data_IF_371140705585
#
_entry.id   IF_371140705585
#
_cell.length_a   1.000
_cell.length_b   1.000
_cell.length_c   1.000
_cell.angle_alpha   90.00
_cell.angle_beta   90.00
_cell.angle_gamma   90.00
#
_symmetry.space_group_name_H-M   'P 1'
#
loop_
_entity.id
_entity.type
_entity.pdbx_description
1 polymer ?
#
# COMPACT_ATOMS: atom_id res chain seq x y z
N UNK A 1 59.28 58.29 -40.60
CA UNK A 1 58.01 58.23 -40.02
C UNK A 1 56.96 57.40 -39.48
N UNK A 2 57.22 56.52 -38.75
CA UNK A 2 56.18 55.41 -38.98
C UNK A 2 54.58 55.21 -38.08
N UNK A 3 53.58 54.77 -38.86
CA UNK A 3 52.58 54.54 -38.36
C UNK A 3 52.13 53.79 -37.23
N UNK A 4 51.63 53.89 -35.81
CA UNK A 4 51.26 53.28 -35.23
C UNK A 4 50.14 52.82 -34.65
N UNK A 5 50.02 51.40 -35.34
CA UNK A 5 48.52 50.54 -34.60
C UNK A 5 48.34 50.40 -33.82
N UNK A 6 46.82 50.87 -33.91
CA UNK A 6 45.77 50.87 -33.42
C UNK A 6 44.69 49.23 -33.42
N UNK A 7 45.18 48.30 -32.89
CA UNK A 7 44.89 46.71 -32.86
C UNK A 7 44.81 46.35 -32.02
N UNK A 8 44.52 46.74 -30.76
CA UNK A 8 44.27 46.06 -29.55
C UNK A 8 43.32 46.48 -29.01
N UNK A 9 42.65 47.12 -29.04
CA UNK A 9 40.99 47.47 -27.80
C UNK A 9 39.68 46.81 -28.29
N UNK A 10 39.34 45.98 -30.01
CA UNK A 10 38.52 45.36 -30.11
C UNK A 10 38.26 43.86 -29.72
N UNK A 11 39.43 43.57 -29.66
CA UNK A 11 39.65 41.84 -29.18
C UNK A 11 39.29 41.78 -27.91
N UNK A 12 39.46 42.41 -26.48
CA UNK A 12 39.03 42.37 -25.66
C UNK A 12 37.30 42.54 -24.95
N UNK A 13 36.47 43.20 -26.21
CA UNK A 13 35.35 43.53 -25.76
C UNK A 13 34.51 42.86 -26.67
N UNK A 14 35.18 42.11 -27.39
CA UNK A 14 34.41 40.85 -27.68
C UNK A 14 34.05 39.31 -26.81
N UNK A 15 34.99 39.16 -26.18
CA UNK A 15 35.75 38.38 -25.07
C UNK A 15 34.54 38.29 -23.64
N UNK A 16 34.16 39.76 -23.39
CA UNK A 16 33.49 40.07 -22.41
C UNK A 16 32.41 39.88 -22.72
N UNK A 17 31.63 40.00 -23.79
CA UNK A 17 30.14 39.13 -24.20
C UNK A 17 30.28 38.03 -24.12
N UNK A 18 31.13 37.15 -24.50
CA UNK A 18 30.67 35.87 -24.73
C UNK A 18 30.67 35.10 -23.44
N UNK A 19 30.99 35.83 -22.00
CA UNK A 19 31.41 35.33 -20.70
C UNK A 19 30.03 36.10 -20.00
N UNK A 20 29.53 36.96 -20.58
CA UNK A 20 28.15 37.37 -19.58
C UNK A 20 26.65 36.54 -20.82
N UNK A 21 26.79 35.78 -21.23
CA UNK A 21 25.61 34.80 -21.94
C UNK A 21 25.57 33.91 -21.66
N UNK A 22 26.23 33.37 -20.29
CA UNK A 22 25.89 31.83 -19.62
C UNK A 22 24.97 32.12 -18.76
N UNK A 23 24.81 33.00 -18.00
CA UNK A 23 24.16 32.70 -17.33
C UNK A 23 22.74 32.67 -17.22
N UNK A 24 22.12 32.98 -18.22
CA UNK A 24 20.67 33.21 -17.97
C UNK A 24 20.21 31.72 -18.47
N UNK A 25 21.08 31.25 -19.39
CA UNK A 25 21.27 29.62 -19.93
C UNK A 25 21.38 28.79 -19.08
N UNK A 26 22.33 28.67 -17.88
CA UNK A 26 22.64 27.80 -16.96
C UNK A 26 21.18 27.79 -16.06
N UNK A 27 20.58 29.40 -15.24
CA UNK A 27 19.75 29.41 -14.52
C UNK A 27 18.12 28.58 -15.60
N UNK A 28 18.58 29.03 -16.67
CA UNK A 28 17.40 28.07 -17.36
C UNK A 28 17.32 26.68 -17.52
N UNK A 29 18.30 26.02 -17.65
CA UNK A 29 18.87 24.74 -17.68
C UNK A 29 18.61 24.35 -15.86
N UNK A 30 18.93 25.01 -14.89
CA UNK A 30 18.75 24.47 -13.48
C UNK A 30 16.99 24.69 -13.54
N UNK A 31 16.66 25.57 -13.71
CA UNK A 31 15.07 26.05 -13.89
C UNK A 31 14.46 24.50 -14.26
N UNK A 32 14.94 24.24 -15.45
CA UNK A 32 14.08 22.71 -15.94
C UNK A 32 14.47 21.71 -15.43
N UNK A 33 16.18 21.74 -14.80
CA UNK A 33 16.60 20.46 -14.21
C UNK A 33 15.77 20.91 -12.75
N UNK A 34 15.14 21.52 -12.10
CA UNK A 34 14.33 21.70 -10.72
C UNK A 34 12.60 21.33 -11.33
N UNK A 35 12.10 21.93 -12.12
CA UNK A 35 11.19 21.90 -12.98
C UNK A 35 10.67 20.29 -13.19
N UNK A 36 11.71 19.37 -14.23
CA UNK A 36 11.61 18.14 -14.43
C UNK A 36 12.05 17.22 -13.02
N UNK A 37 12.91 17.62 -12.04
CA UNK A 37 12.81 16.74 -10.87
C UNK A 37 11.12 16.94 -9.57
N UNK A 38 10.78 18.23 -10.31
CA UNK A 38 9.59 18.50 -9.12
C UNK A 38 8.35 18.26 -10.14
N UNK A 39 8.71 17.67 -11.09
CA UNK A 39 7.28 16.89 -11.73
C UNK A 39 7.29 15.87 -12.22
N UNK A 40 7.73 14.73 -11.50
CA UNK A 40 8.28 13.38 -11.82
C UNK A 40 6.66 12.77 -11.73
N UNK A 41 6.04 12.06 -12.86
CA UNK A 41 5.13 11.43 -13.53
C UNK A 41 3.98 11.91 -12.67
N UNK A 42 3.08 12.43 -13.43
CA UNK A 42 1.87 12.87 -12.84
C UNK A 42 1.34 11.61 -12.45
N UNK A 43 0.98 11.00 -11.03
CA UNK A 43 0.27 10.18 -10.25
C UNK A 43 1.02 9.51 -9.18
N UNK A 44 2.03 10.20 -8.76
CA UNK A 44 3.12 9.18 -8.02
C UNK A 44 3.61 10.58 -7.03
N UNK A 45 2.84 10.96 -5.83
CA UNK A 45 3.66 11.94 -4.54
C UNK A 45 4.75 11.16 -3.71
N UNK A 46 5.93 12.07 -4.06
CA UNK A 46 7.17 11.57 -3.06
C UNK A 46 6.80 12.47 -1.56
N UNK A 47 7.06 10.92 -1.01
CA UNK A 47 6.84 10.86 0.60
C UNK A 47 7.96 11.83 1.28
N UNK A 48 7.59 13.03 1.79
CA UNK A 48 8.36 13.61 2.80
C UNK A 48 8.29 12.85 3.92
N UNK A 49 9.67 12.38 4.27
CA UNK A 49 9.70 10.83 5.71
C UNK A 49 9.20 12.01 6.90
N UNK A 50 9.26 13.27 6.89
CA UNK A 50 9.05 14.35 7.83
C UNK A 50 8.11 14.13 8.32
N UNK A 51 7.07 14.16 7.25
CA UNK A 51 5.36 14.40 7.08
C UNK A 51 4.94 13.30 6.12
N UNK A 52 5.32 11.63 6.33
CA UNK A 52 5.04 11.03 5.07
C UNK A 52 2.92 11.08 4.80
N UNK A 53 2.15 11.37 5.26
CA UNK A 53 0.65 11.32 5.05
C UNK A 53 0.14 12.95 4.19
N UNK A 54 1.28 13.75 4.46
CA UNK A 54 0.79 15.26 4.34
C UNK A 54 0.17 15.63 3.05
N UNK A 55 -0.86 16.32 2.71
CA UNK A 55 -1.62 16.08 0.93
C UNK A 55 -2.65 15.27 0.48
N UNK A 56 -2.41 14.10 1.27
CA UNK A 56 -2.87 12.48 0.73
C UNK A 56 -4.31 12.44 2.18
N UNK A 57 -5.21 11.87 1.37
CA UNK A 57 -6.63 11.69 1.94
C UNK A 57 -6.18 10.93 3.49
N UNK A 58 -5.11 10.09 3.39
CA UNK A 58 -4.04 9.22 4.64
C UNK A 58 -4.02 10.53 5.90
N UNK A 59 -3.33 11.85 5.40
CA UNK A 59 -3.60 13.01 6.44
C UNK A 59 -4.48 12.54 7.30
N UNK A 60 -5.92 12.26 6.93
CA UNK A 60 -6.53 12.34 8.43
C UNK A 60 -7.46 11.36 8.73
N UNK A 61 -6.51 10.10 8.36
CA UNK A 61 -6.84 9.02 8.61
C UNK A 61 -6.42 8.18 9.84
N UNK A 62 -7.33 7.16 10.71
CA UNK A 62 -6.41 6.69 12.08
C UNK A 62 -5.07 6.35 12.19
N UNK A 63 -4.79 5.17 13.31
CA UNK A 63 -3.81 4.65 13.63
C UNK A 63 -4.41 3.23 13.97
N UNK A 64 -4.29 2.06 13.10
CA UNK A 64 -5.08 0.39 13.86
C UNK A 64 -5.86 0.83 13.69
N UNK A 65 -7.01 -0.32 13.65
CA UNK A 65 -8.23 -1.16 13.17
C UNK A 65 -9.30 -0.52 14.84
N UNK A 66 -10.09 0.05 14.37
CA UNK A 66 -10.72 0.20 15.55
C UNK A 66 -11.87 -0.77 15.54
N UNK A 67 -12.35 -1.30 16.93
CA UNK A 67 -14.06 -1.95 16.86
C UNK A 67 -15.13 -1.46 17.36
N UNK A 68 -16.05 -1.22 16.85
CA UNK A 68 -17.43 -1.15 16.93
C UNK A 68 -17.79 -1.15 18.63
N UNK A 69 -18.70 -0.93 19.04
CA UNK A 69 -19.50 -1.68 20.29
C UNK A 69 -20.08 -2.46 19.58
N UNK A 70 -19.68 -3.60 20.82
CA UNK A 70 -21.08 -4.96 20.25
C UNK A 70 -21.97 -4.72 21.35
N UNK A 71 -22.95 -5.32 20.01
CA UNK A 71 -24.08 -5.91 20.32
C UNK A 71 -24.35 -7.10 20.01
N UNK A 72 -25.47 -7.75 20.61
CA UNK A 72 -25.87 -9.25 19.95
C UNK A 72 -26.20 -9.07 18.46
N UNK A 73 -26.41 -10.02 17.82
CA UNK A 73 -26.27 -9.93 16.64
C UNK A 73 -26.91 -11.57 16.20
N UNK A 74 -28.37 -11.75 15.36
CA UNK A 74 -28.63 -12.71 15.37
C UNK A 74 -29.09 -13.97 17.02
N UNK A 75 -28.46 -15.06 16.53
CA UNK A 75 -28.36 -16.00 17.85
C UNK A 75 -27.31 -15.76 18.59
N UNK A 76 -26.27 -14.83 18.36
CA UNK A 76 -24.73 -14.79 18.72
C UNK A 76 -24.90 -13.64 20.13
N UNK A 77 -24.57 -14.10 21.10
CA UNK A 77 -24.01 -12.90 22.18
C UNK A 77 -23.67 -11.88 21.77
N UNK A 78 -23.53 -10.87 22.76
CA UNK A 78 -22.82 -9.19 22.59
C UNK A 78 -21.25 -9.90 23.01
N UNK A 79 -21.47 -10.96 23.82
CA UNK A 79 -19.63 -11.48 24.51
C UNK A 79 -19.18 -11.86 23.33
N UNK A 80 -20.08 -12.75 22.22
CA UNK A 80 -19.40 -13.09 21.05
C UNK A 80 -19.09 -12.48 19.90
N UNK A 81 -19.83 -11.47 19.48
CA UNK A 81 -19.44 -10.29 18.82
C UNK A 81 -18.16 -9.63 19.23
N UNK A 82 -18.26 -9.80 21.04
CA UNK A 82 -17.03 -8.75 21.19
C UNK A 82 -15.81 -9.47 20.98
N UNK A 83 -15.73 -10.73 21.10
CA UNK A 83 -14.84 -12.14 21.11
C UNK A 83 -14.57 -11.69 19.50
N UNK A 84 -15.15 -11.78 18.37
CA UNK A 84 -15.14 -11.58 16.86
C UNK A 84 -14.83 -10.59 16.56
N UNK A 85 -15.13 -9.13 16.60
CA UNK A 85 -14.78 -7.68 16.52
C UNK A 85 -12.93 -7.73 17.50
N UNK A 86 -12.53 -8.31 18.40
CA UNK A 86 -11.42 -8.02 18.80
C UNK A 86 -10.54 -9.22 18.35
N UNK A 87 -10.68 -10.74 17.47
CA UNK A 87 -10.13 -11.47 16.72
C UNK A 87 -9.60 -10.98 15.56
N UNK A 88 -11.10 -10.33 14.90
CA UNK A 88 -11.13 -9.80 13.51
C UNK A 88 -10.28 -8.70 13.66
N UNK A 89 -9.82 -7.68 14.30
CA UNK A 89 -8.78 -6.57 14.83
C UNK A 89 -7.31 -7.01 14.56
N UNK A 90 -7.33 -8.00 15.31
CA UNK A 90 -6.05 -8.96 16.07
C UNK A 90 -5.46 -9.27 14.41
N UNK A 91 -6.48 -10.07 13.56
CA UNK A 91 -5.98 -10.28 12.29
C UNK A 91 -5.24 -9.35 11.17
N UNK A 92 -5.63 -8.40 11.52
CA UNK A 92 -5.86 -6.78 10.30
C UNK A 92 -4.62 -6.51 10.68
N UNK A 93 -4.36 -6.48 12.54
CA UNK A 93 -3.38 -6.12 12.89
C UNK A 93 -1.91 -6.67 12.21
N UNK A 94 -1.87 -7.95 12.67
CA UNK A 94 -1.22 -9.01 12.22
C UNK A 94 -1.10 -9.17 10.74
N UNK A 95 -1.64 -8.76 9.97
CA UNK A 95 -1.57 -8.64 8.14
C UNK A 95 -0.83 -7.27 8.07
N UNK A 96 -1.29 -6.14 8.35
CA UNK A 96 -0.86 -5.02 8.04
C UNK A 96 0.17 -3.74 8.79
N UNK A 97 0.05 -4.57 10.24
CA UNK A 97 0.39 -3.24 10.97
C UNK A 97 1.59 -4.16 11.32
N UNK A 98 2.44 -5.53 11.28
CA UNK A 98 3.56 -6.40 11.73
C UNK A 98 4.40 -5.86 10.40
N UNK A 99 5.66 -5.35 11.08
CA UNK A 99 6.54 -4.94 10.31
C UNK A 99 7.15 -6.31 9.57
N UNK A 100 7.61 -7.21 10.38
CA UNK A 100 8.16 -8.60 10.19
C UNK A 100 7.44 -9.27 8.82
N UNK A 101 6.10 -8.74 9.24
CA UNK A 101 4.94 -9.52 8.11
C UNK A 101 5.46 -8.86 6.95
N UNK A 102 5.22 -7.72 7.01
CA UNK A 102 5.13 -6.91 5.94
C UNK A 102 6.00 -6.67 4.71
N UNK A 103 7.48 -6.45 5.74
CA UNK A 103 8.84 -6.53 5.29
C UNK A 103 9.72 -7.66 4.41
N UNK A 104 9.56 -8.86 5.69
CA UNK A 104 10.20 -10.05 5.62
C UNK A 104 9.58 -11.26 5.52
N UNK A 105 7.81 -11.25 5.46
CA UNK A 105 7.29 -12.42 4.61
C UNK A 105 7.47 -13.24 6.32
N UNK A 106 7.76 -13.03 7.15
CA UNK A 106 7.16 -12.99 8.72
C UNK A 106 6.11 -13.30 9.49
N UNK A 107 4.89 -14.34 8.70
CA UNK A 107 3.41 -14.45 9.17
C UNK A 107 3.16 -15.47 10.06
N UNK A 108 4.26 -15.45 11.39
CA UNK A 108 4.20 -16.29 12.83
C UNK A 108 2.90 -15.13 13.44
N UNK A 109 2.96 -14.37 13.97
CA UNK A 109 1.56 -13.78 14.43
C UNK A 109 0.33 -13.86 14.00
N UNK A 110 -0.33 -14.06 12.45
CA UNK A 110 -1.40 -14.36 11.81
C UNK A 110 -0.89 -15.53 11.85
N UNK A 111 -0.61 -17.01 11.80
CA UNK A 111 -0.84 -18.11 12.07
C UNK A 111 -0.98 -18.32 13.43
N UNK A 112 -0.32 -17.50 14.39
CA UNK A 112 -0.89 -17.79 15.62
C UNK A 112 -2.14 -17.66 16.15
N UNK A 113 -2.87 -16.87 15.60
CA UNK A 113 -4.27 -16.57 15.28
C UNK A 113 -5.49 -17.75 14.72
N UNK A 114 -5.05 -18.33 14.18
CA UNK A 114 -5.58 -19.95 13.55
C UNK A 114 -5.30 -20.48 14.68
N UNK A 115 -6.76 -21.50 14.33
CA UNK A 115 -6.53 -22.38 15.43
C UNK A 115 -7.98 -23.96 14.63
N UNK A 116 -7.60 -24.81 14.96
CA UNK A 116 -8.19 -25.91 14.62
C UNK A 116 -8.47 -26.04 13.24
N UNK A 117 -9.41 -26.69 12.41
CA UNK A 117 -9.43 -26.49 11.36
C UNK A 117 -9.41 -25.58 10.22
N UNK A 118 -9.23 -23.95 10.54
CA UNK A 118 -9.22 -23.11 9.94
C UNK A 118 -7.62 -23.23 9.84
N UNK A 119 -6.69 -23.40 10.94
CA UNK A 119 -5.11 -23.85 10.88
C UNK A 119 -4.82 -24.86 9.75
N UNK A 120 -5.33 -25.80 10.11
CA UNK A 120 -5.26 -27.12 9.24
C UNK A 120 -5.20 -26.96 7.63
N UNK A 121 -6.44 -26.23 7.53
CA UNK A 121 -6.75 -25.61 6.27
C UNK A 121 -5.83 -24.65 5.29
N UNK A 122 -5.65 -23.64 5.86
CA UNK A 122 -4.34 -22.58 6.14
C UNK A 122 -2.92 -23.70 5.75
N UNK A 123 -2.53 -24.01 6.21
CA UNK A 123 -1.49 -24.98 6.09
C UNK A 123 -1.34 -26.10 4.78
N UNK A 124 -2.51 -26.74 4.38
CA UNK A 124 -2.88 -27.74 3.79
C UNK A 124 -2.61 -26.81 2.31
N UNK A 125 -3.46 -25.42 2.34
CA UNK A 125 -3.61 -24.89 0.95
C UNK A 125 -2.51 -24.04 0.38
N UNK A 126 -1.43 -23.87 1.50
CA UNK A 126 0.20 -23.27 1.21
C UNK A 126 0.27 -23.51 0.19
N UNK A 127 0.84 -22.70 -0.85
CA UNK A 127 1.36 -22.41 -2.48
C UNK A 127 0.53 -23.73 -3.33
N UNK A 128 -0.87 -23.53 -2.70
CA UNK A 128 -1.65 -24.73 -3.63
C UNK A 128 -1.36 -24.16 -5.38
N UNK A 129 -1.14 -24.65 -6.35
CA UNK A 129 -1.47 -24.77 -7.43
C UNK A 129 -2.28 -23.57 -8.30
N UNK A 130 -3.61 -23.74 -7.21
CA UNK A 130 -4.49 -22.86 -7.80
C UNK A 130 -4.69 -21.48 -6.93
N UNK A 131 -4.42 -20.70 -7.71
CA UNK A 131 -4.62 -19.43 -7.19
C UNK A 131 -5.82 -18.99 -6.37
N UNK A 132 -6.57 -19.36 -6.81
CA UNK A 132 -7.76 -19.13 -5.38
C UNK A 132 -7.86 -19.79 -4.32
N UNK A 133 -7.02 -21.06 -4.34
CA UNK A 133 -6.58 -22.17 -3.21
C UNK A 133 -5.43 -20.96 -2.44
N UNK A 134 -4.54 -20.68 -2.67
CA UNK A 134 -3.67 -20.62 -2.25
C UNK A 134 -3.35 -19.59 -0.89
N UNK A 135 -3.20 -19.95 0.38
CA UNK A 135 -3.53 -19.53 1.46
C UNK A 135 -2.91 -18.37 1.50
N UNK A 136 -1.37 -18.44 0.90
CA UNK A 136 -0.30 -17.12 1.45
C UNK A 136 -0.88 -16.17 0.68
N UNK A 137 -1.79 -15.68 -0.32
CA UNK A 137 -2.83 -14.69 -0.45
C UNK A 137 -3.44 -13.97 0.75
N UNK A 138 -3.30 -14.30 1.83
CA UNK A 138 -4.40 -14.19 3.33
C UNK A 138 -3.46 -12.81 3.88
N UNK A 139 -1.74 -13.65 4.72
CA UNK A 139 -1.03 -12.52 4.80
C UNK A 139 -0.95 -11.30 3.47
N UNK A 140 -0.60 -10.81 4.00
CA UNK A 140 0.17 -9.25 3.52
C UNK A 140 1.71 -8.54 3.19
N UNK A 141 2.35 -9.36 2.03
CA UNK A 141 3.74 -9.54 2.36
C UNK A 141 4.15 -8.52 1.14
N UNK A 142 5.43 -7.57 1.46
CA UNK A 142 6.00 -7.15 0.17
C UNK A 142 7.24 -8.27 -0.05
N UNK A 143 7.65 -8.06 -1.59
CA UNK A 143 8.45 -8.81 -2.13
C UNK A 143 9.62 -8.39 -1.21
N UNK A 144 10.44 -9.18 -0.33
CA UNK A 144 12.00 -9.00 0.68
C UNK A 144 12.40 -8.37 -0.31
N UNK A 145 13.20 -7.57 0.12
CA UNK A 145 14.01 -6.00 0.25
C UNK A 145 13.72 -5.00 -0.58
N UNK A 146 12.68 -5.20 -1.32
CA UNK A 146 12.22 -4.28 -2.13
C UNK A 146 11.78 -3.06 -1.79
N UNK A 147 11.34 -2.84 -0.47
CA UNK A 147 10.95 -1.99 -0.09
C UNK A 147 11.41 -1.29 1.70
N UNK A 148 11.70 -0.60 1.97
CA UNK A 148 12.03 -0.44 3.79
C UNK A 148 10.59 0.76 3.84
N UNK A 149 10.05 1.07 5.19
CA UNK A 149 9.14 1.69 6.20
C UNK A 149 9.13 3.14 6.05
N UNK A 150 9.37 4.38 6.04
CA UNK A 150 9.12 5.66 5.60
C UNK A 150 8.55 6.27 6.68
N UNK A 151 9.34 6.19 8.49
CA UNK A 151 8.49 6.47 9.82
C UNK A 151 8.09 5.04 10.47
N UNK A 152 7.46 5.69 11.51
CA UNK A 152 6.60 4.00 12.45
C UNK A 152 5.47 4.02 12.00
N UNK A 153 4.85 5.37 11.24
CA UNK A 153 3.45 4.91 11.16
C UNK A 153 2.65 4.26 9.93
N UNK A 154 1.60 3.48 10.12
CA UNK A 154 0.60 3.31 8.97
C UNK A 154 -0.41 3.65 9.32
N UNK A 155 -1.16 3.99 8.49
CA UNK A 155 -2.62 4.98 8.16
C UNK A 155 -4.02 3.99 7.60
N UNK A 156 -4.50 3.94 8.59
CA UNK A 156 -6.05 3.28 8.57
C UNK A 156 -7.39 3.97 8.38
N UNK A 157 -8.05 3.61 7.48
CA UNK A 157 -9.65 4.24 7.07
C UNK A 157 -10.53 3.37 7.21
N UNK A 158 -11.48 3.03 7.18
CA UNK A 158 -12.52 2.12 7.68
C UNK A 158 -13.69 1.37 8.44
N UNK A 159 -14.02 0.47 8.51
CA UNK A 159 -15.30 -0.41 9.23
C UNK A 159 -14.54 -1.63 9.30
N UNK A 160 -15.58 -2.42 10.16
CA UNK A 160 -15.96 -3.42 10.36
C UNK A 160 -17.38 -3.72 11.09
N UNK A 161 -17.96 -4.95 10.64
CA UNK A 161 -19.31 -5.27 11.14
C UNK A 161 -20.06 -6.68 11.52
N UNK A 162 -20.27 -6.89 12.40
CA UNK A 162 -20.68 -8.11 12.30
C UNK A 162 -22.30 -8.72 11.88
N UNK A 163 -22.52 -9.58 11.55
CA UNK A 163 -23.94 -10.30 10.40
C UNK A 163 -23.85 -11.40 10.91
N UNK A 164 -25.49 -11.74 10.92
CA UNK A 164 -25.57 -13.23 11.00
C UNK A 164 -25.90 -13.73 10.02
N UNK A 165 -24.70 -14.67 9.15
CA UNK A 165 -24.57 -14.80 7.43
C UNK A 165 -24.84 -16.93 7.29
N UNK A 166 -25.33 -17.41 6.58
CA UNK A 166 -25.29 -18.76 6.21
C UNK A 166 -23.88 -19.13 5.44
N UNK A 167 -23.93 -20.34 5.54
CA UNK A 167 -22.68 -21.08 4.75
C UNK A 167 -23.44 -21.90 3.94
N UNK A 168 -22.69 -22.41 2.86
CA UNK A 168 -23.18 -23.05 1.87
C UNK A 168 -24.17 -24.70 2.39
N UNK A 169 -24.05 -25.02 3.48
CA UNK A 169 -24.83 -26.13 4.31
C UNK A 169 -26.37 -25.43 4.74
N UNK A 170 -26.22 -24.10 5.13
CA UNK A 170 -27.37 -23.42 5.54
C UNK A 170 -26.69 -23.29 7.50
N UNK A 171 -25.99 -23.44 7.77
CA UNK A 171 -25.50 -23.52 9.07
C UNK A 171 -25.07 -22.03 9.16
N UNK A 172 -25.92 -21.45 10.35
CA UNK A 172 -25.56 -19.73 10.79
C UNK A 172 -24.20 -19.94 10.97
N UNK A 173 -23.28 -18.60 10.84
CA UNK A 173 -22.01 -18.45 11.13
C UNK A 173 -21.99 -16.76 11.70
N UNK A 174 -21.26 -16.58 12.78
CA UNK A 174 -21.26 -15.10 12.78
C UNK A 174 -19.84 -14.12 11.77
N UNK A 175 -20.40 -13.58 11.07
CA UNK A 175 -19.61 -13.07 9.86
C UNK A 175 -19.33 -11.67 10.22
N UNK A 176 -17.51 -11.42 10.39
CA UNK A 176 -17.18 -9.67 10.55
C UNK A 176 -17.04 -9.31 9.14
N UNK A 177 -17.40 -8.42 8.81
CA UNK A 177 -17.21 -7.82 7.50
C UNK A 177 -16.31 -6.96 7.59
N UNK A 178 -15.57 -6.80 6.70
CA UNK A 178 -14.35 -5.34 6.74
C UNK A 178 -14.09 -5.10 5.48
N UNK A 179 -14.07 -3.42 5.76
CA UNK A 179 -13.62 -2.74 4.07
C UNK A 179 -12.68 -1.75 4.89
N UNK A 180 -11.26 -1.83 4.16
CA UNK A 180 -10.06 -0.32 4.91
C UNK A 180 -10.09 -0.27 3.96
N UNK A 181 -9.19 0.91 3.79
CA UNK A 181 -7.98 1.56 3.14
C UNK A 181 -6.71 1.54 4.08
N UNK A 182 -5.54 1.19 3.96
CA UNK A 182 -4.33 1.44 4.68
C UNK A 182 -3.51 1.59 3.66
N UNK A 183 -2.39 2.58 4.29
CA UNK A 183 -1.36 3.29 3.87
C UNK A 183 0.09 3.39 4.39
N UNK A 184 0.74 2.67 3.39
CA UNK A 184 2.14 2.01 3.65
C UNK A 184 2.72 3.12 3.10
N UNK A 185 3.77 4.27 4.07
CA UNK A 185 4.74 5.01 3.15
C UNK A 185 6.55 4.16 3.26
N UNK A 186 6.59 3.78 1.89
CA UNK A 186 7.61 2.79 1.50
C UNK A 186 8.44 3.63 0.80
N UNK A 187 9.95 3.34 1.21
CA UNK A 187 11.06 3.47 0.10
C UNK A 187 11.63 2.52 -0.23
N UNK A 188 12.19 2.84 -1.32
CA UNK A 188 13.26 1.57 -2.02
C UNK A 188 14.77 1.28 -0.91
N UNK A 189 14.87 0.52 -0.59
CA UNK A 189 16.55 0.71 0.19
C UNK A 189 17.33 0.86 -0.06
N UNK A 190 17.69 2.02 0.50
CA UNK A 190 19.20 2.63 0.56
C UNK A 190 18.98 3.89 -0.78
N UNK A 191 17.74 4.36 -0.98
CA UNK A 191 17.56 5.16 -1.78
C UNK A 191 16.15 6.42 -1.21
N UNK A 192 16.16 7.46 -1.81
CA UNK A 192 15.34 8.64 -0.95
C UNK A 192 13.96 8.39 -2.13
N UNK A 193 13.78 7.66 -3.28
CA UNK A 193 12.35 7.42 -3.82
C UNK A 193 11.39 6.77 -2.76
N UNK A 194 10.76 7.05 -2.55
CA UNK A 194 9.45 6.35 -1.65
C UNK A 194 7.94 6.98 -2.34
N UNK A 195 7.49 6.09 -1.83
CA UNK A 195 5.72 5.97 -2.39
C UNK A 195 4.95 6.00 -1.42
N UNK A 196 3.38 6.46 -1.36
CA UNK A 196 2.52 5.46 -0.60
C UNK A 196 1.89 4.77 -1.12
N UNK A 197 1.89 3.64 -0.32
CA UNK A 197 1.52 2.27 -1.05
C UNK A 197 -0.12 1.87 -0.54
N UNK A 198 -0.50 2.22 -1.04
CA UNK A 198 -2.55 2.14 -1.12
C UNK A 198 -2.83 1.20 -1.10
N UNK A 199 -3.45 0.11 0.01
CA UNK A 199 -4.38 -1.33 -0.24
C UNK A 199 -5.38 -0.98 0.34
N UNK A 200 -6.08 -1.69 -0.76
CA UNK A 200 -7.83 -1.41 -0.46
C UNK A 200 -8.35 -2.80 0.09
N UNK A 201 -8.97 -3.38 1.27
CA UNK A 201 -9.22 -4.48 2.03
C UNK A 201 -10.40 -4.40 1.72
N UNK A 202 -10.59 -5.72 1.66
CA UNK A 202 -11.88 -5.93 1.80
C UNK A 202 -12.27 -7.98 2.11
N UNK A 203 -13.43 -7.81 3.00
CA UNK A 203 -13.38 -9.15 2.89
C UNK A 203 -14.35 -9.40 4.48
N UNK A 204 -13.95 -10.57 5.04
CA UNK A 204 -14.89 -10.72 6.19
C UNK A 204 -14.09 -12.05 7.35
N UNK A 205 -14.27 -12.44 8.53
CA UNK A 205 -13.63 -13.36 9.29
C UNK A 205 -15.46 -14.33 9.24
N UNK A 206 -15.04 -15.16 8.77
CA UNK A 206 -16.60 -15.75 9.72
C UNK A 206 -15.84 -16.34 10.87
N UNK A 207 -16.94 -16.62 11.97
CA UNK A 207 -16.97 -17.93 12.87
C UNK A 207 -18.08 -18.45 13.03
N UNK A 208 -17.58 -19.69 13.00
CA UNK A 208 -17.86 -20.88 13.55
C UNK A 208 -18.12 -21.66 14.29
N UNK A 209 -19.42 -21.83 15.14
CA UNK A 209 -19.74 -22.96 16.38
C UNK A 209 -18.96 -24.15 15.85
N UNK A 210 -17.55 -24.36 17.39
CA UNK A 210 -16.92 -25.80 17.15
C UNK A 210 -17.90 -27.20 17.46
N UNK A 211 -19.51 -26.50 18.58
CA UNK A 211 -20.47 -27.77 19.03
C UNK A 211 -20.07 -27.19 20.50
N UNK A 212 -19.07 -26.76 20.97
CA UNK A 212 -18.48 -26.96 22.35
C UNK A 212 -18.93 -25.61 22.87
N UNK A 213 -19.47 -24.76 21.92
CA UNK A 213 -19.74 -22.88 21.98
C UNK A 213 -18.57 -22.13 21.76
N UNK A 214 -17.41 -22.46 21.48
CA UNK A 214 -16.21 -21.94 20.97
C UNK A 214 -16.45 -21.67 19.75
N UNK A 215 -15.91 -20.51 19.10
CA UNK A 215 -16.17 -19.80 17.84
C UNK A 215 -14.82 -20.13 17.22
N UNK A 216 -14.83 -20.65 15.74
CA UNK A 216 -13.21 -21.02 14.55
C UNK A 216 -13.19 -20.00 14.01
N UNK A 217 -12.60 -18.60 13.89
CA UNK A 217 -12.08 -17.85 13.15
C UNK A 217 -12.01 -18.13 11.95
N UNK A 218 -12.56 -17.82 10.55
CA UNK A 218 -11.79 -18.45 9.36
C UNK A 218 -12.05 -17.16 8.55
N UNK A 219 -10.40 -16.52 8.39
CA UNK A 219 -10.27 -15.16 7.72
C UNK A 219 -10.65 -15.65 6.07
N UNK A 220 -11.09 -14.65 5.51
CA UNK A 220 -11.63 -14.34 3.70
C UNK A 220 -11.75 -13.10 3.32
N UNK A 221 -10.61 -12.61 2.94
CA UNK A 221 -10.69 -11.48 2.24
C UNK A 221 -9.84 -11.09 0.57
N UNK A 222 -10.13 -10.14 0.22
CA UNK A 222 -9.48 -9.55 -1.04
C UNK A 222 -8.91 -8.26 -0.82
N UNK A 223 -8.19 -7.91 -1.90
CA UNK A 223 -7.22 -6.79 -1.81
C UNK A 223 -6.75 -6.36 -3.20
N UNK A 224 -6.76 -4.94 -3.05
CA UNK A 224 -6.07 -4.26 -3.95
C UNK A 224 -4.69 -3.31 -3.65
N UNK A 225 -3.63 -3.29 -4.69
CA UNK A 225 -2.33 -2.99 -3.83
C UNK A 225 -2.04 -2.04 -4.92
N UNK A 226 -1.89 -1.05 -4.86
CA UNK A 226 -1.11 0.60 -5.48
C UNK A 226 -0.50 1.60 -4.96
N UNK A 227 0.53 1.67 -5.74
CA UNK A 227 1.56 1.62 -6.79
C UNK A 227 2.07 0.37 -6.67
N UNK A 228 2.03 -0.85 -7.52
CA UNK A 228 2.78 -2.09 -7.06
C UNK A 228 2.59 -2.80 -8.31
N UNK A 229 3.25 -3.58 -8.44
CA UNK A 229 3.53 -4.74 -9.83
C UNK A 229 2.81 -6.17 -9.18
N UNK A 230 2.41 -6.87 -10.05
CA UNK A 230 1.86 -7.85 -9.48
C UNK A 230 2.82 -8.86 -10.20
N UNK A 231 3.75 -9.15 -9.69
CA UNK A 231 4.45 -10.82 -9.72
C UNK A 231 3.77 -11.86 -9.87
N UNK A 232 3.71 -12.86 -10.36
CA UNK A 232 2.79 -13.81 -10.43
C UNK A 232 3.10 -14.62 -9.09
N UNK A 233 2.86 -13.99 -7.86
CA UNK A 233 3.54 -14.46 -6.33
C UNK A 233 1.80 -13.95 -5.53
N UNK A 234 2.57 -14.62 -4.07
CA UNK A 234 1.62 -13.85 -3.09
C UNK A 234 2.18 -12.43 -2.83
N UNK A 235 3.34 -11.94 -3.06
CA UNK A 235 3.77 -11.20 -2.56
C UNK A 235 3.60 -9.56 -3.60
N UNK A 236 3.80 -8.20 -2.72
CA UNK A 236 3.84 -7.23 -4.09
C UNK A 236 4.70 -6.42 -3.90
N UNK A 237 5.09 -5.97 -5.25
CA UNK A 237 6.79 -5.04 -5.18
C UNK A 237 6.39 -3.95 -5.65
N UNK A 238 6.28 -2.71 -4.40
CA UNK A 238 6.27 -1.37 -4.58
C UNK A 238 6.65 -1.23 -6.02
N UNK A 239 5.56 0.15 -6.80
CA UNK A 239 6.33 0.36 -7.88
C UNK A 239 6.74 1.83 -7.73
N UNK A 240 7.78 2.23 -7.73
CA UNK A 240 8.24 3.66 -7.16
C UNK A 240 8.30 4.42 -8.52
N UNK A 241 8.01 5.46 -8.13
CA UNK A 241 7.88 6.73 -9.36
C UNK A 241 9.14 7.30 -10.89
N UNK A 242 10.31 6.77 -10.56
CA UNK A 242 11.73 6.51 -11.21
C UNK A 242 11.28 5.57 -12.05
N UNK A 243 10.33 4.71 -11.87
CA UNK A 243 10.58 3.05 -12.83
C UNK A 243 9.85 3.63 -14.18
N UNK A 244 8.94 4.54 -14.14
CA UNK A 244 8.08 4.90 -15.49
C UNK A 244 8.68 6.12 -16.03
N UNK A 245 9.43 6.20 -16.21
CA UNK A 245 10.64 7.39 -16.61
C UNK A 245 10.34 7.08 -18.50
N UNK A 246 10.42 6.55 -18.95
CA UNK A 246 10.17 5.78 -20.16
C UNK A 246 8.77 6.01 -20.88
N UNK A 247 7.68 6.19 -20.42
CA UNK A 247 6.20 6.22 -20.43
C UNK A 247 5.90 4.97 -20.79
N UNK A 248 6.50 3.65 -19.94
CA UNK A 248 5.62 2.87 -19.72
C UNK A 248 5.07 2.87 -18.33
N UNK A 249 3.85 2.41 -18.08
CA UNK A 249 2.66 2.25 -16.94
C UNK A 249 2.30 0.99 -16.26
N UNK A 250 2.32 0.45 -15.44
CA UNK A 250 1.96 -0.57 -14.78
C UNK A 250 0.37 -1.06 -15.48
N UNK A 251 -0.02 -1.88 -16.48
CA UNK A 251 -0.46 -2.32 -17.44
C UNK A 251 -2.14 -2.17 -16.41
N UNK A 252 -3.07 -1.04 -16.72
CA UNK A 252 -4.34 -0.87 -16.79
C UNK A 252 -5.04 0.84 -16.35
N UNK A 253 -6.31 1.01 -16.50
CA UNK A 253 -6.95 2.26 -16.69
C UNK A 253 -5.90 2.77 -14.99
N UNK A 254 -5.46 3.86 -14.90
CA UNK A 254 -4.96 3.93 -13.66
C UNK A 254 -6.91 4.58 -12.51
N UNK A 255 -6.60 3.75 -11.63
CA UNK A 255 -7.80 4.29 -10.71
C UNK A 255 -7.02 4.71 -9.34
N UNK A 256 -8.27 5.45 -8.69
CA UNK A 256 -8.42 5.91 -7.66
C UNK A 256 -8.23 4.93 -6.34
N UNK A 257 -6.83 4.80 -5.74
CA UNK A 257 -6.72 3.81 -4.79
C UNK A 257 -7.44 4.01 -3.31
N UNK A 258 -7.87 5.17 -3.44
CA UNK A 258 -8.64 5.05 -2.02
C UNK A 258 -10.10 5.26 -2.23
N UNK A 259 -10.33 5.25 -3.41
CA UNK A 259 -11.94 4.80 -4.06
C UNK A 259 -12.58 3.31 -4.08
N UNK A 260 -12.22 2.77 -2.75
CA UNK A 260 -13.32 1.62 -2.35
C UNK A 260 -14.15 0.66 -3.34
N UNK A 261 -14.96 1.40 -4.26
CA UNK A 261 -15.79 1.33 -4.98
C UNK A 261 -15.39 0.75 -6.44
N UNK A 262 -14.00 1.84 -6.72
CA UNK A 262 -13.29 1.83 -8.00
C UNK A 262 -12.76 0.60 -7.76
N UNK A 263 -11.67 0.49 -6.76
CA UNK A 263 -10.77 -0.91 -6.38
C UNK A 263 -11.46 -2.00 -6.58
N UNK A 264 -12.77 -2.19 -6.18
CA UNK A 264 -13.83 -3.37 -6.37
C UNK A 264 -13.40 -4.42 -7.03
N UNK A 265 -13.70 -4.25 -8.40
CA UNK A 265 -13.55 -4.86 -9.42
C UNK A 265 -12.20 -5.21 -9.84
N UNK A 266 -10.96 -4.38 -9.42
CA UNK A 266 -9.62 -4.29 -9.91
C UNK A 266 -8.70 -5.70 -9.75
N UNK A 267 -7.68 -5.96 -10.68
CA UNK A 267 -6.83 -7.10 -9.92
C UNK A 267 -5.97 -6.47 -9.31
N UNK A 268 -5.47 -7.52 -8.20
CA UNK A 268 -4.76 -7.50 -7.17
C UNK A 268 -4.05 -6.39 -6.74
N UNK A 269 -3.65 -5.60 -8.25
CA UNK A 269 -2.60 -4.61 -7.55
C UNK A 269 -2.67 -4.09 -9.00
N UNK A 270 -1.87 -2.65 -9.19
CA UNK A 270 -2.09 -2.00 -10.32
C UNK A 270 -1.33 -0.39 -10.27
N UNK A 271 -1.89 -0.21 -11.28
CA UNK A 271 -1.60 1.99 -11.61
C UNK A 271 -2.20 2.51 -11.08
N UNK A 272 -2.20 3.82 -10.47
CA UNK A 272 -3.33 4.72 -9.93
C UNK A 272 -2.63 5.88 -10.06
N UNK A 273 -4.03 7.32 -10.34
CA UNK A 273 -3.74 8.46 -10.96
C UNK A 273 -2.79 9.04 -9.72
N UNK A 274 -2.89 8.94 -8.57
CA UNK A 274 -2.58 10.02 -7.12
C UNK A 274 -2.60 9.00 -6.11
N UNK A 275 -0.92 8.98 -4.97
CA UNK A 275 -1.61 8.48 -4.09
C UNK A 275 -0.85 8.87 -2.53
#
# INVERSE_FOLDING_TARGET
VSPRTHTASWAALLLALALSGCAPLQEGLHRLADDAALNPIQGYDRVDPDAPFAGSPAEDYGEGFDTPEAEPVGSFSEEQVAHAYATTRDFLEAVYLDEDAVFDEDNSEFNALLSGRALEWYLDDLGHEDPERDTRRLPFNLTPGTAEPVGDAVRVDGWMRAEEARDGWGAYYLAVRTEYTVVHPVARPGDAVSVRLVTSHRGEVGFHDTGDGALEAWPRWWRFVAPAHCLEQHTFTPAFPDEFTGGERPGGAPLDPYDLEETGGARECGAVQDT
#
